data_IF_635693117655
#
_entry.id   IF_635693117655
#
_cell.length_a   1.000
_cell.length_b   1.000
_cell.length_c   1.000
_cell.angle_alpha   90.00
_cell.angle_beta   90.00
_cell.angle_gamma   90.00
#
_symmetry.space_group_name_H-M   'P 1'
#
loop_
_entity.id
_entity.type
_entity.pdbx_description
1 polymer ?
#
# COMPACT_ATOMS: atom_id res chain seq x y z
N UNK A 1 18.70 -11.01 -11.57
CA UNK A 1 17.54 -10.57 -11.95
C UNK A 1 16.51 -9.69 -11.71
N UNK A 2 16.02 -8.65 -11.98
CA UNK A 2 15.65 -7.49 -11.46
C UNK A 2 14.73 -7.54 -10.17
N UNK A 3 14.09 -7.37 -9.47
CA UNK A 3 13.27 -7.55 -8.32
C UNK A 3 12.30 -6.80 -8.50
N UNK A 4 10.86 -7.36 -9.29
CA UNK A 4 9.73 -6.52 -9.61
C UNK A 4 9.40 -5.80 -8.34
N UNK A 5 8.89 -4.60 -7.61
CA UNK A 5 8.28 -4.38 -6.67
C UNK A 5 7.00 -3.16 -6.77
N UNK A 6 5.98 -3.65 -6.38
CA UNK A 6 5.20 -2.69 -6.55
C UNK A 6 4.86 -1.88 -4.95
N UNK A 7 4.28 -0.82 -4.28
CA UNK A 7 3.85 -0.14 -3.91
C UNK A 7 2.64 0.20 -3.80
N UNK A 8 2.04 -0.30 -2.89
CA UNK A 8 0.15 -0.21 -2.91
C UNK A 8 0.06 0.96 -1.86
N UNK A 9 -0.56 1.80 -2.09
CA UNK A 9 -0.97 2.60 -0.91
C UNK A 9 -2.46 2.82 -1.05
N UNK A 10 -3.02 2.43 -0.03
CA UNK A 10 -4.51 2.68 0.38
C UNK A 10 -5.20 3.40 1.69
N UNK A 11 -6.24 4.05 1.21
CA UNK A 11 -7.43 4.69 2.46
C UNK A 11 -7.26 3.54 3.44
N UNK A 12 -7.63 2.21 3.12
CA UNK A 12 -8.00 1.08 4.52
C UNK A 12 -8.79 1.70 5.42
N UNK A 13 -10.38 1.99 4.98
CA UNK A 13 -10.99 2.22 5.87
C UNK A 13 -12.66 2.11 5.36
N UNK A 14 -12.60 0.82 6.03
CA UNK A 14 -11.68 0.03 6.54
C UNK A 14 -11.63 -0.69 4.99
N UNK A 15 -10.64 -1.79 5.35
CA UNK A 15 -10.15 -2.70 4.49
C UNK A 15 -10.66 -3.73 4.24
N UNK A 16 -11.10 -4.24 3.17
CA UNK A 16 -12.19 -4.88 2.67
C UNK A 16 -11.83 -6.29 1.65
N UNK A 17 -12.72 -7.25 1.38
CA UNK A 17 -12.15 -8.15 0.24
C UNK A 17 -11.74 -8.15 -0.69
N UNK A 18 -12.13 -6.76 -1.36
CA UNK A 18 -11.19 -6.16 -2.55
C UNK A 18 -9.96 -5.76 -2.05
N UNK A 19 -9.23 -5.31 -1.03
CA UNK A 19 -8.24 -5.28 -1.02
C UNK A 19 -7.21 -6.60 -0.98
N UNK A 20 -7.81 -7.31 -0.15
CA UNK A 20 -7.32 -8.90 -0.26
C UNK A 20 -7.33 -9.76 -1.75
N UNK A 21 -8.04 -9.16 -2.70
CA UNK A 21 -8.08 -9.66 -4.04
C UNK A 21 -7.00 -9.04 -4.56
N UNK A 22 -6.98 -7.44 -4.57
CA UNK A 22 -5.99 -7.07 -5.19
C UNK A 22 -4.36 -7.16 -4.87
N UNK A 23 -3.89 -7.26 -3.38
CA UNK A 23 -2.98 -8.40 -3.38
C UNK A 23 -2.84 -9.18 -3.28
N UNK A 24 -3.70 -10.16 -3.54
CA UNK A 24 -3.05 -11.39 -4.36
C UNK A 24 -2.94 -11.61 -5.60
N UNK A 25 -3.46 -11.14 -6.60
CA UNK A 25 -2.82 -10.74 -7.73
C UNK A 25 -1.82 -10.12 -7.76
N UNK A 26 -1.54 -8.84 -7.12
CA UNK A 26 -0.08 -8.46 -6.98
C UNK A 26 0.65 -9.34 -6.96
N UNK A 27 0.81 -10.47 -5.81
CA UNK A 27 1.74 -11.10 -5.04
C UNK A 27 1.78 -12.27 -6.20
N UNK A 28 1.16 -12.26 -7.44
CA UNK A 28 1.64 -13.36 -8.40
C UNK A 28 2.35 -12.26 -9.46
N UNK A 29 2.18 -11.07 -9.80
CA UNK A 29 2.90 -10.28 -11.07
C UNK A 29 3.83 -9.61 -10.39
N UNK A 30 4.34 -9.22 -8.74
CA UNK A 30 5.63 -8.77 -8.19
C UNK A 30 6.14 -9.59 -7.23
N UNK A 31 7.38 -10.03 -7.73
CA UNK A 31 8.79 -10.32 -6.75
C UNK A 31 8.19 -9.70 -4.91
N UNK A 32 8.22 -8.39 -4.79
CA UNK A 32 6.85 -8.53 -3.55
C UNK A 32 6.07 -7.20 -3.64
N UNK A 33 5.22 -6.80 -2.67
CA UNK A 33 4.45 -5.67 -2.49
C UNK A 33 4.28 -5.18 -1.19
N UNK A 34 4.72 -3.91 -1.06
CA UNK A 34 4.91 -2.97 -0.30
C UNK A 34 3.57 -2.25 -0.23
N UNK A 35 2.83 -2.25 1.06
CA UNK A 35 1.71 -1.80 1.69
C UNK A 35 1.95 -0.87 2.36
N UNK A 36 1.53 0.25 2.50
CA UNK A 36 1.06 1.52 3.52
C UNK A 36 -0.24 2.28 3.45
N UNK A 37 -0.99 2.56 5.02
CA UNK A 37 -2.33 3.08 4.93
C UNK A 37 -1.93 4.78 4.32
N UNK A 38 -2.43 5.03 3.15
CA UNK A 38 -2.24 6.62 2.51
C UNK A 38 -3.12 7.90 3.78
N UNK A 39 -2.29 9.09 3.76
CA UNK A 39 -2.52 9.99 4.44
C UNK A 39 -3.06 11.40 3.74
N UNK A 40 -4.32 11.19 2.91
CA UNK A 40 -4.31 12.25 2.18
C UNK A 40 -5.05 13.34 3.00
N UNK A 41 -4.49 14.63 2.69
CA UNK A 41 -5.25 15.42 3.64
C UNK A 41 -6.56 15.87 2.81
N UNK A 42 -6.80 15.50 1.66
CA UNK A 42 -8.06 15.73 0.90
C UNK A 42 -9.20 15.11 1.54
N UNK A 43 -8.59 14.07 1.75
CA UNK A 43 -9.92 12.99 2.13
C UNK A 43 -10.24 12.52 3.33
N UNK A 44 -11.76 12.89 3.60
CA UNK A 44 -12.28 12.60 5.14
C UNK A 44 -11.81 10.74 5.60
N UNK A 45 -11.33 10.33 6.55
CA UNK A 45 -11.69 9.13 7.21
C UNK A 45 -12.55 8.87 8.34
N UNK A 46 -13.05 7.63 8.28
CA UNK A 46 -13.96 7.43 9.14
C UNK A 46 -13.16 7.23 10.31
N UNK A 47 -11.80 6.25 10.15
CA UNK A 47 -11.32 6.17 11.04
C UNK A 47 -10.15 6.56 11.14
N UNK A 48 -9.42 6.69 12.37
CA UNK A 48 -7.71 7.39 12.19
C UNK A 48 -7.12 6.46 11.44
N UNK A 49 -5.38 7.09 11.20
CA UNK A 49 -4.43 6.69 10.77
C UNK A 49 -4.16 5.28 11.47
N UNK A 50 -3.89 5.12 12.72
CA UNK A 50 -3.68 4.33 13.83
C UNK A 50 -4.74 2.86 13.56
N UNK A 51 -5.65 2.86 13.88
CA UNK A 51 -7.19 2.24 13.66
C UNK A 51 -6.66 1.52 11.86
N UNK A 52 -6.49 2.51 11.09
CA UNK A 52 -6.79 1.93 9.94
C UNK A 52 -4.98 1.07 9.65
N UNK A 53 -4.35 1.60 10.17
CA UNK A 53 -3.01 1.17 9.70
C UNK A 53 -3.21 -0.66 10.26
N UNK A 54 -3.71 -0.68 11.53
CA UNK A 54 -3.66 -1.68 12.49
C UNK A 54 -4.58 -2.82 11.78
N UNK A 55 -6.00 -2.62 10.79
CA UNK A 55 -6.32 -3.28 10.40
C UNK A 55 -5.96 -3.76 9.02
N UNK A 56 -4.94 -2.80 8.23
CA UNK A 56 -4.71 -3.26 6.96
C UNK A 56 -3.41 -4.18 7.48
N UNK A 57 -2.21 -4.24 8.31
CA UNK A 57 -1.42 -5.14 9.04
C UNK A 57 -2.22 -6.10 9.31
N UNK A 58 -3.22 -6.13 10.54
CA UNK A 58 -3.85 -7.30 10.82
C UNK A 58 -4.42 -8.50 9.23
N UNK A 59 -5.14 -7.57 7.69
CA UNK A 59 -5.35 -8.78 6.80
C UNK A 59 -3.99 -9.08 6.20
N UNK A 60 -3.29 -8.23 6.28
CA UNK A 60 -2.31 -8.70 5.22
C UNK A 60 -1.13 -10.02 6.02
N UNK A 61 -1.25 -10.01 8.04
CA UNK A 61 -1.18 -10.77 8.28
C UNK A 61 -1.78 -12.62 8.16
N UNK A 62 -3.18 -12.02 7.90
CA UNK A 62 -4.18 -12.99 7.67
C UNK A 62 -3.85 -13.92 6.70
N UNK A 63 -3.11 -12.84 5.36
CA UNK A 63 -2.92 -13.52 3.78
C UNK A 63 -1.89 -14.60 3.80
N UNK A 64 -0.96 -14.30 4.83
CA UNK A 64 0.13 -15.66 5.39
C UNK A 64 1.30 -15.52 4.07
N UNK A 65 1.61 -14.16 3.33
CA UNK A 65 1.99 -14.40 2.14
C UNK A 65 3.06 -13.41 2.44
N UNK A 66 4.62 -14.13 2.30
CA UNK A 66 5.89 -13.53 2.56
C UNK A 66 6.40 -12.45 2.07
N UNK A 67 6.00 -12.58 0.57
CA UNK A 67 5.67 -11.48 -0.57
C UNK A 67 5.03 -9.72 -0.15
N UNK A 68 4.13 -10.32 0.40
CA UNK A 68 3.49 -9.13 0.96
C UNK A 68 4.22 -8.52 1.99
N UNK A 69 4.54 -7.22 2.43
CA UNK A 69 5.25 -6.66 3.34
C UNK A 69 4.28 -4.99 3.92
N UNK A 70 3.96 -5.34 4.72
CA UNK A 70 3.25 -3.71 5.49
C UNK A 70 4.40 -2.97 6.18
N UNK A 71 4.93 -1.66 5.80
CA UNK A 71 5.55 -0.22 6.23
C UNK A 71 4.69 0.70 5.96
N UNK A 72 3.97 1.47 7.25
CA UNK A 72 4.01 2.54 7.36
C UNK A 72 4.93 3.90 7.47
N UNK A 73 6.30 3.58 7.44
CA UNK A 73 7.46 4.19 7.51
C UNK A 73 7.43 4.69 6.36
N UNK A 74 6.17 4.30 5.25
CA UNK A 74 6.80 4.97 3.94
C UNK A 74 5.63 6.17 3.71
N UNK A 75 4.62 6.04 4.41
CA UNK A 75 3.60 6.66 4.63
C UNK A 75 3.90 8.45 4.58
N UNK A 76 3.41 9.28 3.36
CA UNK A 76 3.57 10.95 3.48
C UNK A 76 1.65 11.24 3.39
N UNK A 77 2.44 12.58 3.02
CA UNK A 77 0.77 13.34 2.31
C UNK A 77 0.54 13.39 0.99
N UNK A 78 1.80 12.74 0.21
CA UNK A 78 2.10 12.37 -1.39
C UNK A 78 2.53 11.40 -1.74
N UNK A 79 1.71 10.87 -2.66
CA UNK A 79 2.39 9.56 -3.45
C UNK A 79 3.87 9.90 -3.98
N UNK A 80 3.92 10.88 -4.44
CA UNK A 80 5.46 10.89 -4.95
C UNK A 80 6.60 10.63 -3.55
N UNK A 81 6.40 11.66 -2.39
CA UNK A 81 6.97 11.51 -1.13
C UNK A 81 7.29 9.86 -0.45
N UNK A 82 5.54 9.02 -0.92
CA UNK A 82 6.16 7.67 -0.34
C UNK A 82 6.68 7.07 -1.22
N UNK A 83 6.78 7.61 -2.61
CA UNK A 83 7.73 6.57 -3.38
C UNK A 83 9.00 6.52 -3.31
N UNK A 84 9.14 7.92 -2.65
CA UNK A 84 11.00 8.28 -2.84
C UNK A 84 11.43 7.62 -1.35
N UNK A 85 10.31 7.64 -0.31
CA UNK A 85 10.84 7.16 0.61
C UNK A 85 11.01 5.48 0.98
N UNK A 86 10.05 4.94 0.03
CA UNK A 86 10.17 3.30 -0.15
C UNK A 86 11.40 3.13 -0.89
N UNK A 87 12.44 3.74 -1.98
CA UNK A 87 13.04 3.31 -2.43
C UNK A 87 14.42 3.85 -1.88
N UNK A 88 14.25 4.86 -1.17
CA UNK A 88 15.39 4.95 -0.15
C UNK A 88 15.22 3.79 0.82
N UNK A 89 14.19 3.63 1.65
CA UNK A 89 14.28 2.21 2.97
C UNK A 89 14.85 1.37 2.46
N UNK A 90 14.17 1.14 0.85
CA UNK A 90 14.63 -0.58 0.15
C UNK A 90 16.08 -0.64 -0.41
N UNK A 91 16.25 0.72 -0.48
CA UNK A 91 17.38 0.63 -1.85
C UNK A 91 17.22 -0.09 -2.84
N UNK A 92 15.62 0.44 -3.69
CA UNK A 92 15.99 0.41 -5.02
C UNK A 92 15.91 1.52 -5.89
N UNK A 93 15.65 1.17 -7.03
CA UNK A 93 16.15 2.36 -7.64
C UNK A 93 14.32 2.60 -8.65
N UNK A 94 13.66 1.12 -8.96
CA UNK A 94 12.46 1.07 -9.42
C UNK A 94 11.40 0.59 -8.81
N UNK A 95 10.18 1.40 -8.98
CA UNK A 95 9.29 0.26 -8.55
C UNK A 95 7.69 0.81 -9.21
N UNK A 96 6.68 0.05 -9.28
CA UNK A 96 5.36 0.38 -9.95
C UNK A 96 4.28 0.98 -8.57
N UNK A 97 4.01 1.76 -8.99
CA UNK A 97 3.32 2.40 -8.06
C UNK A 97 1.42 1.83 -7.97
N UNK A 98 0.91 1.13 -7.34
CA UNK A 98 -0.32 0.94 -7.38
C UNK A 98 -1.60 1.92 -6.66
N UNK A 99 -2.48 1.95 -7.72
CA UNK A 99 -3.72 2.76 -6.84
C UNK A 99 -4.67 2.14 -7.04
N UNK A 100 -5.22 2.13 -5.27
CA UNK A 100 -6.72 1.36 -5.30
C UNK A 100 -7.80 2.20 -5.92
N UNK A 101 -9.05 1.83 -5.83
CA UNK A 101 -10.27 1.80 -6.87
C UNK A 101 -10.63 3.23 -6.45
N UNK A 102 -10.67 3.31 -4.90
CA UNK A 102 -10.53 4.36 -4.63
C UNK A 102 -10.38 5.92 -4.70
N UNK A 103 -8.32 5.54 -4.77
CA UNK A 103 -7.77 6.64 -5.44
C UNK A 103 -8.30 6.89 -6.72
N UNK A 104 -8.57 6.21 -7.47
CA UNK A 104 -8.48 6.26 -9.01
C UNK A 104 -9.51 7.70 -9.15
N UNK A 105 -10.74 7.45 -8.38
CA UNK A 105 -12.11 8.57 -8.18
C UNK A 105 -11.46 10.03 -7.80
N UNK A 106 -10.36 9.93 -6.89
CA UNK A 106 -10.46 11.36 -6.93
C UNK A 106 -9.19 11.83 -8.07
N UNK A 107 -8.70 11.40 -8.50
CA UNK A 107 -7.96 11.39 -9.84
C UNK A 107 -8.83 12.25 -10.79
N UNK A 108 -9.81 11.66 -10.86
CA UNK A 108 -11.07 11.74 -11.96
C UNK A 108 -12.27 12.72 -11.60
#
# INVERSE_FOLDING_TARGET
MEKSIALFGTSADPPTIGHEKILEELSKIYAHTICYVSNNPKKKHKEDIAIRSQLLKTLIEDLDDYKILFNQSVTSKWAVESIKKCKKIYEIDNLDFVIGSDLIQDIF
#
